data_IF_889148043390
#
_entry.id   IF_889148043390
#
_cell.length_a   1.000
_cell.length_b   1.000
_cell.length_c   1.000
_cell.angle_alpha   90.00
_cell.angle_beta   90.00
_cell.angle_gamma   90.00
#
_symmetry.space_group_name_H-M   'P 1'
#
loop_
_entity.id
_entity.type
_entity.pdbx_description
1 polymer ?
#
# COMPACT_ATOMS: atom_id res chain seq x y z
N UNK A 1 -0.96 -24.05 3.41
CA UNK A 1 -0.09 -23.27 2.09
C UNK A 1 -0.41 -21.87 2.04
N UNK A 2 -0.24 -20.95 3.05
CA UNK A 2 -0.61 -19.58 2.76
C UNK A 2 0.04 -18.86 1.73
N UNK A 3 -0.84 -18.17 0.80
CA UNK A 3 -0.10 -17.42 -0.22
C UNK A 3 0.92 -16.01 -0.26
N UNK A 4 1.74 -16.64 -0.86
CA UNK A 4 3.05 -15.50 -1.31
C UNK A 4 2.06 -14.29 -1.55
N UNK A 5 3.10 -13.09 -1.12
CA UNK A 5 2.91 -11.60 -1.19
C UNK A 5 4.44 -11.91 -2.33
N UNK A 6 3.39 -11.53 -4.02
CA UNK A 6 4.42 -11.02 -4.71
C UNK A 6 4.50 -9.57 -5.02
N UNK A 7 5.49 -8.77 -4.54
CA UNK A 7 5.67 -7.86 -4.94
C UNK A 7 6.39 -7.31 -6.02
N UNK A 8 5.63 -7.18 -7.06
CA UNK A 8 5.69 -6.47 -8.26
C UNK A 8 6.28 -5.29 -8.30
N UNK A 9 7.23 -4.28 -8.20
CA UNK A 9 7.30 -2.94 -8.01
C UNK A 9 7.97 -2.55 -9.69
N UNK A 10 6.84 -2.47 -10.48
CA UNK A 10 7.55 -1.59 -11.77
C UNK A 10 7.78 -0.43 -11.08
N UNK A 11 9.02 0.31 -11.45
CA UNK A 11 9.62 1.96 -11.00
C UNK A 11 9.02 2.48 -12.29
N UNK A 12 7.95 3.24 -12.14
CA UNK A 12 7.48 4.65 -12.98
C UNK A 12 7.82 5.54 -11.63
N UNK A 13 8.83 6.00 -12.01
CA UNK A 13 9.20 7.31 -11.59
C UNK A 13 8.02 8.78 -11.85
N UNK A 14 6.74 8.43 -11.33
CA UNK A 14 5.76 9.80 -10.92
C UNK A 14 5.97 10.23 -10.05
N UNK A 15 6.37 11.66 -10.28
CA UNK A 15 6.49 13.20 -10.40
C UNK A 15 5.33 14.14 -9.18
N UNK A 16 5.85 14.22 -8.17
CA UNK A 16 4.71 15.16 -7.46
C UNK A 16 4.86 16.29 -7.34
N UNK A 17 4.45 17.42 -7.96
CA UNK A 17 3.93 19.32 -7.47
C UNK A 17 4.28 19.33 -6.31
N UNK A 18 5.14 20.54 -5.81
CA UNK A 18 5.32 21.02 -4.64
C UNK A 18 3.95 22.18 -4.44
N UNK A 19 3.60 21.75 -3.34
CA UNK A 19 2.59 22.97 -2.70
C UNK A 19 1.85 21.69 -2.06
N UNK A 20 1.93 22.15 -0.90
CA UNK A 20 1.37 21.75 0.46
C UNK A 20 1.52 20.30 0.93
N UNK A 21 2.19 20.07 2.46
CA UNK A 21 2.35 19.01 2.61
C UNK A 21 1.18 18.13 3.31
N UNK A 22 0.44 17.27 2.64
CA UNK A 22 -0.53 16.97 3.55
C UNK A 22 0.07 15.50 4.56
N UNK A 23 -0.16 15.58 5.71
CA UNK A 23 0.19 14.39 6.88
C UNK A 23 -0.59 13.25 6.59
N UNK A 24 -0.10 12.68 6.01
CA UNK A 24 -0.35 11.35 5.94
C UNK A 24 0.65 10.09 6.29
N UNK A 25 0.58 9.44 7.59
CA UNK A 25 1.68 8.27 7.72
C UNK A 25 0.27 6.98 8.15
N UNK A 26 0.85 5.96 7.95
CA UNK A 26 0.31 4.92 8.25
C UNK A 26 -0.40 3.79 7.45
N UNK A 27 0.89 2.32 7.80
CA UNK A 27 0.21 0.53 8.25
C UNK A 27 0.65 -0.38 6.39
N UNK A 28 1.82 -0.97 7.72
CA UNK A 28 2.08 -1.91 6.32
C UNK A 28 1.04 -2.78 5.87
N UNK A 29 1.01 -3.52 4.55
CA UNK A 29 0.25 -3.94 4.07
C UNK A 29 -0.21 -5.48 4.22
N UNK A 30 0.04 -5.67 5.28
CA UNK A 30 -0.08 -7.50 5.66
C UNK A 30 -1.47 -8.00 6.54
N UNK A 31 -1.70 -6.95 7.12
CA UNK A 31 -3.04 -7.35 8.18
C UNK A 31 -4.39 -6.22 8.11
N UNK A 32 -5.02 -7.12 6.72
CA UNK A 32 -6.50 -6.09 7.32
C UNK A 32 -7.19 -6.22 8.21
N UNK A 33 -6.85 -7.23 9.39
CA UNK A 33 -7.44 -7.29 10.76
C UNK A 33 -6.77 -6.41 12.09
N UNK A 34 -6.40 -5.33 11.15
CA UNK A 34 -6.16 -4.18 12.25
C UNK A 34 -6.85 -3.11 12.59
N UNK A 35 -8.27 -3.02 12.21
CA UNK A 35 -9.56 -2.54 12.27
C UNK A 35 -11.01 -3.71 12.48
N UNK A 36 -10.90 -3.76 13.72
CA UNK A 36 -11.78 -3.79 14.95
C UNK A 36 -11.98 -3.40 15.95
N UNK A 37 -12.41 -2.15 16.70
CA UNK A 37 -12.25 -2.05 17.90
C UNK A 37 -11.15 -0.68 18.37
N UNK A 38 -11.40 0.10 19.14
CA UNK A 38 -10.62 1.33 19.84
C UNK A 38 -9.91 0.83 20.49
N UNK A 39 -8.03 0.05 19.55
CA UNK A 39 -7.24 0.00 19.87
C UNK A 39 -6.58 1.11 19.38
N UNK A 40 -5.51 1.59 20.64
CA UNK A 40 -4.77 3.17 20.60
C UNK A 40 -3.65 2.03 19.62
N UNK A 41 -3.60 2.30 18.68
CA UNK A 41 -1.99 1.94 17.97
C UNK A 41 -1.34 3.28 17.00
N UNK A 42 -0.44 3.62 17.43
CA UNK A 42 0.61 4.90 16.74
C UNK A 42 2.12 4.75 15.58
N UNK A 43 2.44 4.96 14.87
CA UNK A 43 3.34 5.27 14.83
C UNK A 43 4.68 5.73 14.98
N UNK A 44 4.71 6.20 15.96
CA UNK A 44 5.91 6.70 16.40
C UNK A 44 6.96 5.94 17.21
N UNK A 45 7.66 5.60 17.05
CA UNK A 45 9.08 5.33 16.95
C UNK A 45 9.32 5.26 18.36
N UNK A 46 9.46 3.78 19.33
CA UNK A 46 9.90 4.06 21.11
C UNK A 46 8.73 4.30 21.58
N UNK A 47 7.17 4.69 21.19
CA UNK A 47 6.24 4.68 21.79
C UNK A 47 5.94 3.36 22.03
N UNK A 48 5.20 3.21 23.49
CA UNK A 48 4.66 1.86 23.52
C UNK A 48 3.42 1.10 22.88
N UNK A 49 2.84 2.30 22.05
CA UNK A 49 2.14 2.13 20.85
C UNK A 49 2.65 2.15 19.73
N UNK A 50 3.81 2.01 19.53
CA UNK A 50 4.83 2.37 17.92
C UNK A 50 4.74 0.97 17.94
N UNK A 51 5.37 0.87 16.13
CA UNK A 51 5.09 -0.28 15.48
C UNK A 51 6.08 -1.29 16.10
N UNK A 52 6.85 -1.23 17.18
CA UNK A 52 7.56 -2.02 17.24
C UNK A 52 6.86 -3.15 18.54
N UNK A 53 6.15 -2.58 18.78
CA UNK A 53 4.86 -3.20 19.90
C UNK A 53 3.66 -3.59 19.79
N UNK A 54 3.50 -3.00 18.78
CA UNK A 54 1.87 -3.73 18.14
C UNK A 54 1.56 -4.86 18.22
N UNK A 55 2.24 -5.58 17.89
CA UNK A 55 1.84 -7.26 18.13
C UNK A 55 1.64 -7.75 19.87
N UNK A 56 1.45 -6.58 20.31
CA UNK A 56 1.65 -6.81 21.96
C UNK A 56 -0.02 -6.21 22.58
N UNK A 57 0.04 -5.01 21.77
CA UNK A 57 -1.51 -4.88 21.86
C UNK A 57 -2.79 -5.78 21.43
N UNK A 58 -2.83 -6.34 20.82
CA UNK A 58 -4.03 -7.48 21.06
C UNK A 58 -3.37 -8.42 20.38
N UNK A 59 -4.09 -9.66 20.75
CA UNK A 59 -3.98 -10.95 20.73
C UNK A 59 -3.77 -11.63 19.26
N UNK A 60 -4.32 -11.19 18.25
CA UNK A 60 -5.11 -11.30 16.94
C UNK A 60 -3.99 -10.79 16.25
N UNK A 61 -2.78 -9.47 16.93
CA UNK A 61 -1.89 -8.84 15.98
C UNK A 61 -0.33 -9.40 16.71
N UNK A 62 -0.30 -10.78 16.78
CA UNK A 62 0.73 -11.63 17.12
C UNK A 62 1.79 -11.51 15.83
N UNK A 63 1.15 -11.61 14.57
CA UNK A 63 1.91 -12.24 13.66
C UNK A 63 3.00 -10.63 13.12
N UNK A 64 2.39 -9.68 13.45
CA UNK A 64 3.39 -8.35 13.49
C UNK A 64 4.42 -8.04 14.14
N UNK A 65 4.58 -9.18 14.91
CA UNK A 65 6.14 -9.24 15.48
C UNK A 65 6.52 -10.64 15.81
N UNK A 66 5.92 -11.83 15.20
CA UNK A 66 6.39 -13.56 15.27
C UNK A 66 6.28 -13.67 14.30
N UNK A 67 5.60 -12.68 12.92
CA UNK A 67 5.79 -13.32 11.62
C UNK A 67 6.99 -12.98 11.33
N UNK A 68 7.40 -14.00 9.94
CA UNK A 68 8.58 -14.06 9.14
C UNK A 68 8.53 -13.63 7.72
N UNK A 69 7.40 -13.24 7.33
CA UNK A 69 7.61 -12.89 6.31
C UNK A 69 6.53 -11.46 6.34
N UNK A 70 6.98 -9.94 6.93
CA UNK A 70 6.55 -8.86 7.08
C UNK A 70 6.77 -7.88 6.09
N UNK A 71 5.78 -7.40 5.59
CA UNK A 71 6.49 -6.18 4.79
C UNK A 71 5.80 -4.76 6.20
N UNK A 72 6.80 -3.73 5.52
CA UNK A 72 7.87 -3.40 4.37
C UNK A 72 9.02 -4.25 4.70
N UNK A 73 9.76 -4.44 3.45
CA UNK A 73 11.31 -4.55 3.31
C UNK A 73 12.30 -3.70 2.51
N UNK A 74 13.29 -3.87 2.46
CA UNK A 74 14.02 -2.82 1.57
C UNK A 74 14.59 -3.94 0.51
N UNK A 75 14.16 -3.97 -0.73
CA UNK A 75 14.84 -3.96 -2.17
C UNK A 75 15.97 -3.47 -2.47
N UNK A 76 16.82 -5.19 -2.72
CA UNK A 76 18.03 -5.13 -3.78
C UNK A 76 17.69 -5.54 -5.11
N UNK A 77 18.79 -4.81 -6.05
CA UNK A 77 18.85 -5.84 -7.61
C UNK A 77 18.75 -7.27 -7.51
N UNK A 78 19.46 -7.36 -6.32
CA UNK A 78 20.48 -9.28 -6.39
C UNK A 78 19.02 -10.03 -5.90
N UNK A 79 17.55 -9.36 -5.72
CA UNK A 79 16.39 -10.32 -5.10
C UNK A 79 15.70 -9.89 -6.58
N UNK A 80 15.88 -9.44 -7.64
CA UNK A 80 14.90 -9.76 -8.73
C UNK A 80 14.94 -11.20 -9.43
N UNK A 81 14.07 -11.84 -9.20
CA UNK A 81 14.04 -13.28 -10.39
C UNK A 81 13.53 -12.73 -11.72
N UNK A 82 14.68 -12.41 -12.73
CA UNK A 82 14.46 -12.54 -13.91
C UNK A 82 13.19 -13.19 -14.84
N UNK A 83 12.63 -14.38 -14.62
CA UNK A 83 12.52 -15.40 -15.07
C UNK A 83 10.26 -14.27 -14.75
N UNK A 84 9.87 -14.08 -14.07
CA UNK A 84 9.15 -12.98 -13.55
C UNK A 84 8.69 -12.35 -15.20
N UNK A 85 7.66 -12.16 -15.84
CA UNK A 85 7.22 -10.93 -16.81
C UNK A 85 6.92 -9.93 -16.46
N UNK A 86 6.78 -9.44 -17.65
CA UNK A 86 5.47 -7.89 -17.54
C UNK A 86 4.38 -8.62 -16.43
N UNK A 87 3.95 -7.12 -15.67
CA UNK A 87 2.27 -7.16 -15.08
C UNK A 87 1.48 -7.17 -15.92
N UNK A 88 0.31 -8.04 -16.13
CA UNK A 88 -0.62 -8.32 -16.75
C UNK A 88 -1.88 -7.40 -16.38
N UNK A 89 -1.82 -6.30 -16.20
CA UNK A 89 -3.25 -5.54 -15.85
C UNK A 89 -4.27 -5.03 -16.73
N UNK A 90 -5.67 -5.00 -16.38
CA UNK A 90 -6.61 -5.04 -17.21
C UNK A 90 -7.03 -3.93 -16.25
N UNK A 91 -7.36 -2.71 -16.20
CA UNK A 91 -8.15 -1.55 -15.24
C UNK A 91 -8.90 -0.41 -16.63
N UNK A 92 -10.24 -1.01 -16.08
CA UNK A 92 -11.19 0.04 -16.37
C UNK A 92 -11.40 1.33 -15.64
N UNK A 93 -11.80 2.48 -16.02
CA UNK A 93 -11.94 3.81 -15.10
C UNK A 93 -13.86 3.69 -14.62
N UNK A 94 -13.92 3.65 -13.49
CA UNK A 94 -14.67 3.20 -12.84
C UNK A 94 -14.77 4.12 -11.59
N UNK A 95 -15.66 4.54 -11.01
CA UNK A 95 -16.43 5.10 -9.83
C UNK A 95 -15.80 4.97 -8.57
N UNK A 96 -14.88 5.54 -7.56
CA UNK A 96 -14.81 5.65 -6.41
C UNK A 96 -14.82 6.82 -5.43
N UNK A 97 -15.11 6.01 -4.20
CA UNK A 97 -14.99 7.10 -2.93
C UNK A 97 -14.03 6.97 -2.41
N UNK A 98 -13.94 8.56 -2.08
CA UNK A 98 -12.16 8.91 -1.29
C UNK A 98 -12.81 8.88 0.16
N UNK A 99 -11.80 8.19 0.80
CA UNK A 99 -12.34 8.20 2.26
C UNK A 99 -11.27 8.81 3.40
N UNK A 100 -11.70 9.59 4.32
CA UNK A 100 -10.46 9.58 5.20
C UNK A 100 -10.97 8.88 6.40
N UNK A 101 -10.24 8.22 6.59
CA UNK A 101 -10.10 7.40 7.93
C UNK A 101 -9.36 7.51 9.46
N UNK A 102 -9.26 9.08 9.11
CA UNK A 102 -8.16 10.17 10.04
C UNK A 102 -6.40 9.43 10.44
N UNK A 103 -6.38 8.33 9.78
CA UNK A 103 -4.84 7.46 9.69
C UNK A 103 -4.43 7.50 8.18
N UNK A 104 -5.20 6.99 7.52
CA UNK A 104 -5.29 7.11 5.46
C UNK A 104 -6.08 7.79 5.21
N UNK A 105 -5.85 8.07 3.90
CA UNK A 105 -6.81 8.06 2.79
C UNK A 105 -6.81 7.37 1.98
N UNK A 106 -7.87 6.70 1.62
CA UNK A 106 -8.35 5.59 0.92
C UNK A 106 -9.13 6.00 -0.24
N UNK A 107 -8.85 5.36 -1.16
CA UNK A 107 -9.62 5.44 -2.56
C UNK A 107 -10.13 3.68 -2.75
N UNK A 108 -11.49 4.34 -2.42
CA UNK A 108 -12.22 2.67 -2.28
C UNK A 108 -13.06 2.56 -3.97
N UNK A 109 -12.84 1.23 -4.36
CA UNK A 109 -13.46 1.13 -5.87
C UNK A 109 -15.40 0.75 -5.57
N UNK A 110 -16.08 0.83 -5.91
CA UNK A 110 -18.26 0.35 -5.42
C UNK A 110 -17.97 -1.11 -6.50
N UNK A 111 -17.70 -0.49 -7.71
CA UNK A 111 -17.73 -1.62 -9.02
C UNK A 111 -16.40 -2.28 -9.36
N UNK A 112 -16.68 -2.69 -10.54
CA UNK A 112 -15.54 -3.81 -11.21
C UNK A 112 -14.36 -2.11 -11.83
N UNK A 113 -13.69 -2.27 -11.17
CA UNK A 113 -12.11 -0.96 -11.86
C UNK A 113 -11.21 -2.31 -12.10
N UNK A 114 -11.48 -3.53 -12.70
CA UNK A 114 -10.42 -4.27 -13.22
C UNK A 114 -10.18 -4.93 -12.41
N UNK A 115 -8.11 -5.75 -12.92
CA UNK A 115 -7.75 -6.72 -12.12
C UNK A 115 -6.16 -6.56 -12.70
N UNK A 116 -5.71 -7.33 -11.71
CA UNK A 116 -4.12 -7.41 -11.70
C UNK A 116 -4.51 -9.07 -12.23
N UNK A 117 -3.62 -9.73 -12.90
CA UNK A 117 -3.15 -11.27 -13.51
C UNK A 117 -1.93 -11.42 -13.21
N UNK A 118 -1.88 -12.67 -12.37
CA UNK A 118 -0.29 -13.45 -11.25
C UNK A 118 -1.14 -14.88 -12.28
N UNK A 119 -0.35 -15.65 -12.93
CA UNK A 119 -0.66 -16.77 -13.50
C UNK A 119 -1.83 -16.77 -14.25
N UNK A 120 -3.11 -17.95 -13.96
CA UNK A 120 -4.19 -17.88 -14.14
C UNK A 120 -5.29 -17.58 -13.45
N UNK A 121 -4.57 -16.46 -11.99
CA UNK A 121 -5.60 -16.21 -11.25
C UNK A 121 -5.77 -14.61 -11.54
N UNK A 122 -7.00 -13.76 -11.69
CA UNK A 122 -7.27 -12.82 -11.50
C UNK A 122 -7.65 -12.21 -10.09
N UNK A 123 -7.04 -10.97 -9.56
CA UNK A 123 -7.05 -10.34 -8.35
C UNK A 123 -7.69 -8.86 -8.54
N UNK A 124 -9.48 -8.81 -8.73
CA UNK A 124 -10.07 -7.15 -8.48
C UNK A 124 -9.22 -6.10 -7.74
N UNK A 125 -8.92 -5.06 -8.79
CA UNK A 125 -8.21 -3.78 -8.01
C UNK A 125 -9.75 -3.46 -6.59
N UNK A 126 -9.46 -3.58 -5.38
CA UNK A 126 -10.25 -2.77 -4.63
C UNK A 126 -10.00 -1.79 -3.71
N UNK A 127 -8.98 -1.35 -3.72
CA UNK A 127 -8.80 -0.30 -3.17
C UNK A 127 -7.62 0.38 -3.87
N UNK A 128 -7.02 1.64 -3.35
CA UNK A 128 -5.37 2.24 -3.17
C UNK A 128 -5.58 3.63 -2.21
N UNK A 129 -4.56 3.39 -1.63
CA UNK A 129 -4.13 3.88 0.12
C UNK A 129 -2.70 4.66 -0.15
N UNK A 130 -2.54 5.55 0.48
CA UNK A 130 -1.13 6.15 0.24
C UNK A 130 -0.01 6.11 1.46
N UNK A 131 0.58 5.81 1.92
CA UNK A 131 2.24 6.29 2.99
C UNK A 131 3.02 7.52 2.88
N UNK A 132 3.03 8.18 3.42
CA UNK A 132 4.28 9.14 3.38
C UNK A 132 5.21 9.32 4.71
N UNK A 133 6.43 9.03 4.54
CA UNK A 133 6.99 8.84 3.44
C UNK A 133 6.78 7.05 2.49
N UNK A 134 7.03 7.10 1.72
CA UNK A 134 7.60 5.37 1.01
C UNK A 134 7.81 4.29 2.63
N UNK A 135 7.07 3.47 2.93
CA UNK A 135 6.86 2.16 3.73
C UNK A 135 8.43 1.47 3.28
N UNK A 136 8.46 0.89 1.99
CA UNK A 136 9.30 0.23 1.25
C UNK A 136 10.44 1.07 0.71
N UNK A 137 11.95 0.48 0.62
CA UNK A 137 13.10 1.49 -0.08
C UNK A 137 13.24 0.48 -0.60
N UNK A 138 14.35 1.03 -1.43
CA UNK A 138 15.12 0.49 -2.98
C UNK A 138 16.51 0.96 -2.32
N UNK A 139 17.37 -0.19 -2.23
CA UNK A 139 18.68 -0.35 -1.89
C UNK A 139 18.96 0.93 -0.96
N UNK A 140 18.42 0.70 0.47
CA UNK A 140 17.95 1.68 1.50
C UNK A 140 17.40 2.90 1.19
N UNK A 141 17.19 3.23 -0.09
CA UNK A 141 16.64 4.33 -0.39
C UNK A 141 15.33 4.73 0.07
N UNK A 142 14.79 5.30 0.62
CA UNK A 142 13.59 5.89 1.15
C UNK A 142 12.71 6.87 -0.12
N UNK A 143 11.50 6.54 -0.25
CA UNK A 143 10.83 7.58 -1.13
C UNK A 143 10.30 8.37 -0.57
N UNK A 144 9.62 9.43 -1.66
CA UNK A 144 8.72 10.86 -0.91
C UNK A 144 7.23 10.50 -0.45
N UNK A 145 6.48 9.67 -1.10
CA UNK A 145 5.24 9.05 -1.19
C UNK A 145 5.08 7.04 -1.81
N UNK A 146 4.26 6.62 -1.33
CA UNK A 146 4.06 4.85 -1.60
C UNK A 146 2.46 5.31 -1.56
N UNK A 147 2.24 4.30 -2.63
CA UNK A 147 0.54 3.93 -2.90
C UNK A 147 0.59 2.42 -3.38
N UNK A 148 -0.25 1.88 -2.05
CA UNK A 148 -0.81 0.39 -2.25
C UNK A 148 -1.74 0.35 -3.13
N UNK A 149 -1.95 -0.40 -3.98
CA UNK A 149 -3.08 -0.86 -5.08
C UNK A 149 -3.16 -2.52 -3.76
N UNK A 150 -4.31 -2.68 -3.72
CA UNK A 150 -5.20 -3.77 -3.07
C UNK A 150 -5.99 -4.55 -3.71
N UNK A 151 -5.58 -5.82 -4.57
CA UNK A 151 -6.54 -6.82 -5.10
C UNK A 151 -6.46 -7.81 -4.09
N UNK A 152 -7.56 -8.31 -4.66
CA UNK A 152 -8.69 -9.52 -4.16
C UNK A 152 -8.62 -10.63 -5.01
N UNK A 153 -8.48 -11.90 -5.00
CA UNK A 153 -9.31 -12.81 -6.05
C UNK A 153 -10.58 -13.22 -5.63
N UNK A 154 -10.79 -14.45 -6.64
CA UNK A 154 -12.65 -14.89 -5.90
C UNK A 154 -12.24 -15.56 -4.68
N UNK A 155 -10.78 -16.40 -4.12
CA UNK A 155 -10.80 -17.10 -3.36
C UNK A 155 -10.41 -16.18 -1.92
N UNK A 156 -10.75 -14.68 -2.24
CA UNK A 156 -9.77 -14.10 -1.29
C UNK A 156 -8.68 -14.26 -0.75
N UNK A 157 -7.59 -14.19 -1.53
CA UNK A 157 -6.37 -13.97 -1.79
C UNK A 157 -6.04 -12.30 -2.34
N UNK A 158 -4.79 -11.78 -1.63
CA UNK A 158 -4.51 -10.48 -1.97
C UNK A 158 -2.77 -10.65 -2.27
N UNK A 159 -3.23 -9.63 -3.19
CA UNK A 159 -2.09 -8.88 -4.07
C UNK A 159 -2.11 -7.35 -3.69
N UNK A 160 -0.66 -6.90 -3.94
CA UNK A 160 -0.53 -5.10 -3.39
C UNK A 160 0.14 -4.98 -4.36
N UNK A 161 0.36 -4.39 -5.46
CA UNK A 161 1.21 -3.53 -6.78
C UNK A 161 1.57 -1.87 -5.56
N UNK A 162 2.89 -1.86 -4.86
CA UNK A 162 3.36 -0.77 -4.66
C UNK A 162 3.45 0.36 -5.99
N UNK A 163 3.05 1.59 -5.61
CA UNK A 163 3.86 2.59 -6.60
C UNK A 163 4.84 3.72 -5.36
N UNK A 164 6.21 3.81 -6.01
CA UNK A 164 7.06 4.49 -5.41
C UNK A 164 7.29 6.52 -6.11
N UNK A 165 6.75 7.04 -5.67
CA UNK A 165 6.80 8.37 -5.75
C UNK A 165 8.32 9.08 -5.27
N UNK A 166 8.50 10.14 -6.09
CA UNK A 166 9.53 11.33 -5.78
C UNK A 166 9.14 12.72 -6.33
N UNK A 167 9.81 13.63 -5.47
CA UNK A 167 8.89 15.22 -5.77
C UNK A 167 9.37 15.43 -6.77
N UNK A 168 8.94 16.45 -7.88
CA UNK A 168 8.92 17.24 -8.62
C UNK A 168 7.81 17.72 -10.00
N UNK A 169 7.83 17.24 -11.00
CA UNK A 169 6.56 17.43 -12.15
C UNK A 169 5.27 16.77 -11.68
N UNK A 170 4.47 17.83 -11.78
CA UNK A 170 2.82 16.96 -11.41
C UNK A 170 2.30 15.88 -11.88
N UNK A 171 1.43 14.93 -11.04
CA UNK A 171 1.11 13.79 -11.18
C UNK A 171 -0.69 14.58 -11.50
N UNK A 172 -1.18 14.18 -12.56
CA UNK A 172 -2.79 14.81 -12.87
C UNK A 172 -3.66 13.65 -11.76
N UNK A 173 -3.11 12.54 -11.77
CA UNK A 173 -4.30 11.74 -10.68
C UNK A 173 -4.05 12.09 -9.07
N UNK A 174 -2.96 12.28 -8.52
CA UNK A 174 -2.43 12.73 -7.13
C UNK A 174 -3.39 14.10 -7.22
N UNK A 175 -3.64 14.86 -8.26
CA UNK A 175 -4.10 16.50 -8.26
C UNK A 175 -5.89 15.96 -8.05
N UNK A 176 -6.22 15.01 -8.57
CA UNK A 176 -7.28 14.92 -8.47
C UNK A 176 -7.79 14.50 -7.45
N UNK A 177 -7.04 13.53 -6.89
CA UNK A 177 -7.15 12.90 -5.39
C UNK A 177 -6.97 14.04 -4.19
N UNK A 178 -5.97 14.87 -4.25
CA UNK A 178 -6.04 15.95 -3.31
C UNK A 178 -6.96 16.86 -3.55
N UNK A 179 -7.49 17.62 -4.61
CA UNK A 179 -8.38 18.43 -4.58
C UNK A 179 -9.72 18.23 -4.90
N UNK A 180 -9.94 16.19 -4.31
CA UNK A 180 -11.04 15.87 -3.50
C UNK A 180 -11.21 15.51 -2.05
N UNK A 181 -9.97 16.13 -1.44
CA UNK A 181 -9.84 16.25 -0.01
C UNK A 181 -9.68 17.65 1.07
N UNK A 182 -10.05 18.50 0.00
CA UNK A 182 -9.72 20.03 0.45
C UNK A 182 -11.24 20.99 0.23
N UNK A 183 -12.25 20.17 -0.46
CA UNK A 183 -14.16 20.26 -0.52
C UNK A 183 -14.48 19.61 0.96
#
# INVERSE_FOLDING_TARGET
MKLFVFLFMMLFTQVLTQGEKPNFWLCPPAIWECVIGNLNYNYIEGDPKGPENWWKLHDNWALCGKGQMQSPIDLSDEEKDPTLGNLKLNYMATNATLVNHGREVVLEWDGDAGYLKIDSTQYSLKQMYWHYPSEHQIDSTRYDLEAHMVHESKDGKKAVIANLYKIGASNQFLEKVINSLIN
#
